data_IF_938922619433
#
_entry.id   IF_938922619433
#
_cell.length_a   1.000
_cell.length_b   1.000
_cell.length_c   1.000
_cell.angle_alpha   90.00
_cell.angle_beta   90.00
_cell.angle_gamma   90.00
#
_symmetry.space_group_name_H-M   'P 1'
#
loop_
_entity.id
_entity.type
_entity.pdbx_description
1 polymer ?
#
# COMPACT_ATOMS: atom_id res chain seq x y z
N UNK A 1 22.53 -14.81 -3.19
CA UNK A 1 22.57 -14.57 -2.82
C UNK A 1 21.42 -14.45 -2.19
N UNK A 2 21.14 -14.53 -1.48
CA UNK A 2 19.88 -14.40 -1.23
C UNK A 2 19.36 -13.33 -0.47
N UNK A 3 18.68 -12.58 -1.71
CA UNK A 3 18.32 -11.16 -1.63
C UNK A 3 17.18 -11.58 -1.40
N UNK A 4 16.85 -12.42 -2.14
CA UNK A 4 14.88 -12.79 -1.76
C UNK A 4 14.64 -13.21 -0.51
N UNK A 5 15.53 -13.38 0.60
CA UNK A 5 15.76 -14.01 1.94
C UNK A 5 15.00 -12.59 2.88
N UNK A 6 14.88 -11.27 2.46
CA UNK A 6 15.23 -10.42 2.96
C UNK A 6 14.35 -10.09 3.03
N UNK A 7 13.19 -9.97 2.35
CA UNK A 7 12.10 -9.40 1.71
C UNK A 7 11.11 -9.63 3.44
N UNK A 8 10.26 -8.46 3.80
CA UNK A 8 9.44 -8.29 5.00
C UNK A 8 8.17 -7.72 4.56
N UNK A 9 7.07 -8.50 4.91
CA UNK A 9 5.63 -8.78 4.63
C UNK A 9 5.11 -7.93 5.58
N UNK A 10 4.37 -7.08 5.14
CA UNK A 10 2.85 -6.11 6.03
C UNK A 10 1.95 -6.31 5.54
N UNK A 11 0.92 -7.44 6.83
CA UNK A 11 -0.02 -7.65 5.90
C UNK A 11 -0.93 -6.00 6.22
N UNK A 12 -1.72 -6.20 5.05
CA UNK A 12 -3.06 -5.25 4.74
C UNK A 12 -4.02 -4.99 5.72
N UNK A 13 -4.09 -4.01 6.21
CA UNK A 13 -5.35 -4.01 7.63
C UNK A 13 -6.41 -4.54 7.06
N UNK A 14 -7.56 -5.09 7.64
CA UNK A 14 -8.99 -5.40 7.00
C UNK A 14 -9.75 -4.91 8.45
N UNK A 15 -11.12 -3.85 8.59
CA UNK A 15 -11.86 -4.06 9.62
C UNK A 15 -12.75 -5.57 9.27
N UNK A 16 -12.77 -5.94 10.52
CA UNK A 16 -13.54 -7.40 10.71
C UNK A 16 -14.65 -7.31 8.96
N UNK A 17 -15.69 -6.86 9.16
CA UNK A 17 -16.75 -6.57 8.09
C UNK A 17 -16.24 -6.58 7.12
N UNK A 18 -14.96 -5.69 6.38
CA UNK A 18 -14.71 -5.83 5.34
C UNK A 18 -13.64 -7.41 4.90
N UNK A 19 -12.66 -7.90 5.94
CA UNK A 19 -12.36 -8.92 5.66
C UNK A 19 -13.08 -9.90 4.95
N UNK A 20 -14.50 -10.09 5.79
CA UNK A 20 -15.59 -11.20 5.25
C UNK A 20 -15.67 -10.43 3.43
N UNK A 21 -16.22 -9.19 3.36
CA UNK A 21 -15.98 -9.00 1.93
C UNK A 21 -15.21 -9.29 0.70
N UNK A 22 -14.15 -9.00 1.41
CA UNK A 22 -12.70 -9.35 0.34
C UNK A 22 -12.83 -10.64 0.07
N UNK A 23 -12.91 -11.70 1.25
CA UNK A 23 -12.95 -13.24 0.71
C UNK A 23 -13.85 -13.10 -0.03
N UNK A 24 -15.26 -12.65 0.00
CA UNK A 24 -16.47 -12.74 -1.13
C UNK A 24 -15.98 -12.55 -2.76
N UNK A 25 -14.93 -11.22 -2.26
CA UNK A 25 -14.36 -10.90 -3.78
C UNK A 25 -13.12 -11.70 -4.32
N UNK A 26 -12.77 -12.55 -3.52
CA UNK A 26 -12.02 -13.75 -3.69
C UNK A 26 -10.31 -13.10 -3.41
N UNK A 27 -10.83 -12.07 -2.60
CA UNK A 27 -9.16 -11.36 -1.72
C UNK A 27 -9.42 -11.88 -0.60
N UNK A 28 -8.33 -13.01 -0.28
CA UNK A 28 -8.40 -13.54 1.00
C UNK A 28 -7.17 -12.33 1.79
N UNK A 29 -6.95 -12.42 3.52
CA UNK A 29 -6.10 -11.85 3.55
C UNK A 29 -4.80 -11.84 3.45
N UNK A 30 -4.28 -12.71 3.08
CA UNK A 30 -2.70 -13.71 2.66
C UNK A 30 -2.64 -12.85 1.18
N UNK A 31 -3.67 -12.29 0.31
CA UNK A 31 -3.01 -12.07 -0.76
C UNK A 31 -3.48 -10.41 -0.50
N UNK A 32 -2.98 -9.85 0.42
CA UNK A 32 -3.07 -8.42 0.43
C UNK A 32 -1.92 -7.79 1.57
N UNK A 33 -1.24 -7.15 1.12
CA UNK A 33 -0.03 -7.36 1.97
C UNK A 33 0.91 -5.93 0.63
N UNK A 34 2.04 -5.40 1.54
CA UNK A 34 3.33 -4.72 0.96
C UNK A 34 4.35 -5.55 1.57
N UNK A 35 5.15 -5.84 0.61
CA UNK A 35 6.58 -6.56 0.73
C UNK A 35 7.73 -5.04 0.56
N UNK A 36 8.57 -5.41 1.16
CA UNK A 36 9.75 -4.58 1.10
C UNK A 36 10.73 -5.43 1.27
N UNK A 37 11.80 -4.94 0.27
CA UNK A 37 13.18 -6.06 0.17
C UNK A 37 14.28 -4.60 -0.24
N UNK A 38 15.28 -4.97 -0.57
CA UNK A 38 16.62 -4.38 -0.71
C UNK A 38 16.07 -3.17 -1.54
N UNK A 39 15.27 -3.22 -2.79
CA UNK A 39 15.47 -2.95 -3.58
C UNK A 39 13.74 -2.14 -4.44
N UNK A 40 12.79 -2.89 -3.90
CA UNK A 40 11.62 -2.51 -4.09
C UNK A 40 10.79 -2.84 -2.95
N UNK A 41 9.19 -1.76 -3.30
CA UNK A 41 8.12 -1.87 -2.15
C UNK A 41 7.40 -2.99 -2.96
N UNK A 42 6.69 -3.91 -3.13
CA UNK A 42 5.83 -4.58 -3.96
C UNK A 42 4.57 -4.68 -3.07
N UNK A 43 3.15 -3.96 -3.70
CA UNK A 43 2.22 -3.62 -3.09
C UNK A 43 1.22 -4.63 -3.84
N UNK A 44 0.51 -5.26 -2.99
CA UNK A 44 -0.79 -6.10 -3.85
C UNK A 44 -2.23 -6.32 -3.01
N UNK A 45 -3.07 -6.02 -3.41
CA UNK A 45 -4.58 -6.07 -2.98
C UNK A 45 -5.01 -7.24 -3.82
N UNK A 46 -4.87 -8.75 -3.71
CA UNK A 46 -4.85 -9.83 -4.45
C UNK A 46 -5.09 -9.00 -5.89
N UNK A 47 -6.54 -9.29 -6.53
CA UNK A 47 -6.50 -8.70 -8.48
C UNK A 47 -7.32 -7.32 -8.50
N UNK A 48 -7.24 -6.94 -7.31
CA UNK A 48 -7.26 -5.52 -7.61
C UNK A 48 -6.60 -4.46 -7.72
N UNK A 49 -5.35 -4.46 -7.23
CA UNK A 49 -4.75 -3.32 -7.21
C UNK A 49 -3.21 -4.69 -6.70
N UNK A 50 -2.12 -3.97 -7.78
CA UNK A 50 -0.20 -4.04 -7.74
C UNK A 50 0.73 -3.45 -8.16
N UNK A 51 1.80 -3.31 -7.35
CA UNK A 51 2.46 -2.42 -7.87
C UNK A 51 3.92 -2.71 -7.57
N UNK A 52 4.64 -2.52 -8.29
CA UNK A 52 6.35 -2.78 -7.92
C UNK A 52 6.73 -1.37 -7.94
N UNK A 53 7.46 -1.06 -7.18
CA UNK A 53 8.23 1.04 -6.52
C UNK A 53 9.28 0.47 -6.17
N UNK A 54 10.15 0.71 -7.43
CA UNK A 54 11.94 0.66 -6.78
C UNK A 54 11.85 1.48 -5.68
N UNK A 55 12.98 1.58 -4.63
CA UNK A 55 12.88 2.00 -3.54
C UNK A 55 13.72 3.38 -3.62
N UNK A 56 14.28 3.26 -4.73
CA UNK A 56 14.83 4.43 -4.87
C UNK A 56 14.05 6.00 -5.24
N UNK A 57 12.71 5.62 -5.73
CA UNK A 57 11.80 6.62 -6.19
C UNK A 57 11.29 6.65 -5.27
N UNK A 58 11.16 6.28 -3.90
CA UNK A 58 10.22 6.88 -2.78
C UNK A 58 11.39 8.39 -2.47
N UNK A 59 10.18 9.23 -2.35
CA UNK A 59 10.56 10.47 -1.95
C UNK A 59 10.23 11.13 -0.12
N UNK A 60 9.17 10.65 0.24
CA UNK A 60 9.04 10.05 1.37
C UNK A 60 7.88 9.13 1.46
N UNK A 61 7.96 9.42 3.44
CA UNK A 61 6.92 7.97 3.78
C UNK A 61 6.20 8.86 4.84
N UNK A 62 4.91 8.19 5.24
CA UNK A 62 4.42 8.71 7.01
C UNK A 62 3.49 8.59 6.84
N UNK A 63 2.56 9.13 8.12
CA UNK A 63 1.42 8.42 8.45
C UNK A 63 0.56 8.90 7.56
N UNK A 64 -0.90 8.34 7.65
CA UNK A 64 -1.59 8.63 6.09
C UNK A 64 -2.56 9.44 6.34
N UNK A 65 -3.68 10.28 5.98
CA UNK A 65 -4.78 10.78 7.00
C UNK A 65 -5.99 9.58 6.50
N UNK A 66 -6.61 9.16 7.60
CA UNK A 66 -7.98 8.65 7.60
C UNK A 66 -8.88 8.99 6.76
N UNK A 67 -9.30 8.07 6.08
CA UNK A 67 -10.67 7.92 4.87
C UNK A 67 -12.04 9.16 5.44
N UNK A 68 -12.55 9.93 4.54
CA UNK A 68 -13.76 10.90 5.61
C UNK A 68 -14.50 10.28 5.36
N UNK A 69 -15.12 9.04 4.73
CA UNK A 69 -15.63 8.56 4.01
C UNK A 69 -16.00 6.90 4.94
N UNK A 70 -16.05 6.26 5.53
CA UNK A 70 -15.78 5.38 6.58
C UNK A 70 -16.06 3.94 6.21
N UNK A 71 -17.19 4.14 4.66
CA UNK A 71 -17.36 2.76 4.04
C UNK A 71 -16.51 2.36 2.89
N UNK A 72 -15.10 3.10 2.84
CA UNK A 72 -14.47 3.01 1.65
C UNK A 72 -13.60 1.71 1.93
N UNK A 73 -13.35 0.95 1.27
CA UNK A 73 -12.54 0.16 1.23
C UNK A 73 -12.01 -0.61 -0.32
N UNK A 74 -11.03 -0.96 -0.27
CA UNK A 74 -10.63 -1.35 -1.70
C UNK A 74 -8.97 -0.28 -2.43
N UNK A 75 -9.43 -0.13 -3.51
CA UNK A 75 -8.37 0.31 -4.52
C UNK A 75 -8.83 1.83 -5.08
N UNK A 76 -9.18 2.79 -4.25
CA UNK A 76 -9.77 3.90 -4.76
C UNK A 76 -8.62 5.08 -4.48
N UNK A 77 -8.71 5.62 -5.96
CA UNK A 77 -7.35 7.31 -6.50
C UNK A 77 -8.20 7.97 -7.91
N UNK A 78 -7.23 8.99 -7.60
CA UNK A 78 -7.53 10.35 -8.83
C UNK A 78 -6.20 10.54 -9.25
N UNK A 79 -5.68 11.14 -10.37
CA UNK A 79 -4.74 11.84 -11.12
C UNK A 79 -3.44 11.28 -10.01
N UNK A 80 -3.46 10.11 -10.09
CA UNK A 80 -1.76 9.82 -9.73
C UNK A 80 -1.59 9.32 -8.00
N UNK A 81 -2.88 9.61 -7.36
CA UNK A 81 -2.84 9.24 -6.10
C UNK A 81 -4.18 8.23 -5.23
N UNK A 82 -3.36 7.44 -4.82
CA UNK A 82 -4.13 5.96 -5.01
C UNK A 82 -3.73 5.58 -3.45
N UNK A 83 -5.48 5.00 -2.81
CA UNK A 83 -6.01 4.74 -1.40
C UNK A 83 -5.90 3.29 -1.72
N UNK A 84 -4.99 2.34 -0.89
CA UNK A 84 -5.32 1.01 -0.84
C UNK A 84 -5.66 0.51 0.21
N UNK A 85 -6.92 0.29 0.26
CA UNK A 85 -7.27 0.07 2.11
C UNK A 85 -8.30 -0.91 2.37
N UNK A 86 -7.82 -1.64 3.52
CA UNK A 86 -9.69 -2.44 4.29
C UNK A 86 -10.14 -1.91 5.62
N UNK A 87 -9.41 -1.30 5.79
CA UNK A 87 -9.77 -0.24 7.09
C UNK A 87 -9.46 1.35 6.98
N UNK A 88 -10.13 2.01 7.84
CA UNK A 88 -10.12 3.26 8.27
C UNK A 88 -8.69 3.91 8.83
N UNK A 89 -8.31 2.76 9.33
CA UNK A 89 -6.93 3.29 10.46
C UNK A 89 -5.40 2.12 10.22
N UNK A 90 -4.40 2.79 10.91
CA UNK A 90 -3.23 2.77 10.13
C UNK A 90 -2.68 2.61 8.80
N UNK A 91 -3.48 3.95 8.38
CA UNK A 91 -3.01 4.27 7.02
C UNK A 91 -1.36 4.97 6.96
N UNK A 92 -0.44 4.50 5.94
CA UNK A 92 1.00 5.05 5.22
C UNK A 92 0.33 5.81 4.30
N UNK A 93 1.30 6.56 4.17
CA UNK A 93 1.03 7.65 2.86
C UNK A 93 2.80 7.75 2.27
N UNK A 94 2.86 6.81 0.86
CA UNK A 94 4.25 6.88 0.27
C UNK A 94 4.23 8.11 -1.11
N UNK A 95 5.10 9.04 -0.87
CA UNK A 95 5.41 9.71 -2.20
C UNK A 95 6.54 9.70 -2.81
N UNK A 96 6.21 9.84 -3.59
CA UNK A 96 7.43 9.02 -5.21
C UNK A 96 7.98 10.21 -5.90
N UNK A 97 9.09 10.09 -6.37
CA UNK A 97 9.74 11.33 -6.79
C UNK A 97 9.23 11.49 -8.51
N UNK A 98 8.98 10.24 -8.94
CA UNK A 98 7.94 10.28 -10.30
C UNK A 98 7.13 8.74 -10.28
N UNK A 99 6.45 9.16 -11.65
CA UNK A 99 5.00 8.07 -11.37
C UNK A 99 5.86 6.66 -11.75
N UNK A 100 5.02 5.64 -11.22
CA UNK A 100 5.41 4.66 -11.47
C UNK A 100 4.09 3.72 -12.13
N UNK A 101 4.43 2.89 -12.86
CA UNK A 101 3.00 1.75 -13.15
C UNK A 101 2.43 0.89 -11.99
N UNK A 102 1.31 0.79 -12.08
CA UNK A 102 0.43 0.12 -11.13
C UNK A 102 -0.69 -0.61 -11.84
N UNK A 103 -1.23 -1.47 -11.48
CA UNK A 103 -2.20 -2.18 -12.02
C UNK A 103 -3.78 -1.67 -11.20
N UNK A 104 -5.06 -1.59 -11.68
CA UNK A 104 -5.95 -1.63 -11.12
C UNK A 104 -6.83 -2.53 -11.62
N UNK A 105 -7.44 -3.87 -11.22
CA UNK A 105 -7.88 -4.94 -11.67
C UNK A 105 -7.71 -5.08 -12.97
N UNK A 106 -6.47 -5.28 -13.10
CA UNK A 106 -5.80 -5.37 -14.39
C UNK A 106 -5.43 -4.24 -15.45
N UNK A 107 -5.57 -3.14 -14.84
CA UNK A 107 -5.48 -2.04 -15.87
C UNK A 107 -4.83 -0.91 -15.80
N UNK A 108 -3.74 -0.85 -16.44
CA UNK A 108 -2.39 0.19 -16.37
C UNK A 108 -2.58 1.51 -15.84
N UNK A 109 -2.51 1.84 -14.42
CA UNK A 109 -2.11 3.47 -14.11
C UNK A 109 -0.78 3.93 -13.81
N UNK A 110 -1.16 4.93 -13.51
CA UNK A 110 0.16 5.89 -12.86
C UNK A 110 -0.40 6.42 -11.48
N UNK A 111 0.99 6.27 -11.07
CA UNK A 111 0.73 6.29 -9.52
C UNK A 111 2.14 6.88 -9.04
N UNK A 112 1.92 7.91 -7.91
CA UNK A 112 2.74 9.03 -7.73
C UNK A 112 2.49 9.12 -6.37
N UNK A 113 1.47 8.98 -5.70
CA UNK A 113 1.56 8.78 -3.97
C UNK A 113 0.27 7.54 -3.78
N UNK A 114 1.05 6.66 -2.66
CA UNK A 114 0.30 5.22 -2.43
C UNK A 114 0.19 5.31 -0.54
N UNK A 115 -1.35 5.75 -0.22
CA UNK A 115 -1.51 5.08 0.68
C UNK A 115 -1.97 3.85 1.27
N UNK A 116 -1.59 3.53 2.18
CA UNK A 116 -2.57 1.79 2.28
C UNK A 116 -2.79 1.94 3.85
N UNK A 117 -3.95 0.73 4.00
CA UNK A 117 -3.75 0.27 5.58
C UNK A 117 -2.87 -0.54 6.23
N UNK A 118 -1.96 -0.71 6.93
CA UNK A 118 -1.48 -2.06 7.58
C UNK A 118 -1.89 -2.08 8.84
N UNK A 119 -1.54 -3.44 9.25
CA UNK A 119 -1.61 -3.85 10.85
C UNK A 119 -0.01 -3.17 11.39
N UNK A 120 0.90 -2.94 10.79
CA UNK A 120 1.77 -2.26 11.36
C UNK A 120 2.62 -1.13 10.61
N UNK A 121 1.71 -0.28 11.29
CA UNK A 121 2.30 0.73 10.23
C UNK A 121 3.66 1.63 10.83
N UNK A 122 3.84 1.11 11.71
CA UNK A 122 5.16 1.93 12.30
C UNK A 122 6.60 1.16 11.82
N UNK A 123 6.40 -0.72 11.46
CA UNK A 123 7.16 -1.03 11.13
C UNK A 123 7.36 -0.97 9.57
N UNK A 124 6.40 -0.96 9.14
CA UNK A 124 7.15 -0.57 7.35
C UNK A 124 7.50 0.90 7.36
N UNK A 125 7.29 1.57 8.11
CA UNK A 125 8.14 2.92 8.29
C UNK A 125 8.96 3.25 8.19
N UNK A 126 9.95 1.66 9.31
CA UNK A 126 11.18 1.61 10.18
C UNK A 126 11.78 1.13 8.71
N UNK A 127 11.10 -0.20 8.40
CA UNK A 127 11.43 -0.92 7.47
C UNK A 127 11.86 -0.17 6.00
N UNK A 128 11.20 0.67 5.35
CA UNK A 128 11.36 1.49 4.41
C UNK A 128 12.43 2.52 4.74
N UNK A 129 12.62 3.35 5.60
CA UNK A 129 13.87 3.95 6.09
C UNK A 129 14.05 5.29 5.17
N UNK A 130 12.59 6.12 4.60
CA UNK A 130 12.52 6.66 3.69
C UNK A 130 12.32 8.25 4.73
N UNK A 131 12.50 9.09 3.86
CA UNK A 131 12.62 10.82 4.70
C UNK A 131 10.50 10.94 5.28
N UNK A 132 10.57 11.49 6.13
CA UNK A 132 9.65 11.56 6.61
C UNK A 132 8.54 12.88 5.99
N UNK A 133 7.42 12.33 5.49
CA UNK A 133 6.67 13.24 5.01
C UNK A 133 6.03 14.18 5.78
N UNK A 134 6.13 15.81 5.01
CA UNK A 134 6.02 17.12 5.96
C UNK A 134 4.57 16.96 6.48
N UNK A 135 3.92 17.28 7.09
CA UNK A 135 3.01 17.48 7.16
C UNK A 135 2.05 18.82 6.34
N UNK A 136 1.02 18.43 6.15
CA UNK A 136 0.20 19.05 4.96
C UNK A 136 -0.72 19.14 5.12
#
# INVERSE_FOLDING_TARGET
MSAMADAVRFPVRFSPGNAVLFRGLLIPPSAAYVDVDDDTVHVRLGWAFSTRIPRRLVASAGPGKRPTIPLTAGAHGWNGRWLVNGAPDGIVAVELTEAVRAFVAGFPIRLRLLAVSLEDPDGFLAALGAPARPRG
#
